data_IF_721212392900
#
_entry.id   IF_721212392900
#
_cell.length_a   1.000
_cell.length_b   1.000
_cell.length_c   1.000
_cell.angle_alpha   90.00
_cell.angle_beta   90.00
_cell.angle_gamma   90.00
#
_symmetry.space_group_name_H-M   'P 1'
#
loop_
_entity.id
_entity.type
_entity.pdbx_description
1 polymer ?
#
# COMPACT_ATOMS: atom_id res chain seq x y z
N UNK A 1 11.05 12.35 1.62
CA UNK A 1 10.51 11.31 1.30
C UNK A 1 10.94 9.94 1.00
N UNK A 2 11.15 8.69 1.10
CA UNK A 2 12.44 7.57 0.50
C UNK A 2 11.18 6.97 -0.68
N UNK A 3 12.48 7.67 -1.86
CA UNK A 3 11.09 7.61 -3.42
C UNK A 3 10.80 5.77 -3.14
N UNK A 4 12.20 4.50 -2.87
CA UNK A 4 12.06 3.30 -2.78
C UNK A 4 11.29 2.48 -2.29
N UNK A 5 10.35 3.35 -1.46
CA UNK A 5 9.37 2.72 -0.47
C UNK A 5 8.02 1.48 -1.38
N UNK A 6 7.83 2.49 -2.31
CA UNK A 6 6.71 2.05 -3.41
C UNK A 6 7.42 1.10 -4.42
N UNK A 7 6.47 0.01 -5.17
CA UNK A 7 6.59 -0.49 -5.89
C UNK A 7 6.07 0.20 -7.54
N UNK A 8 6.20 0.75 -8.19
CA UNK A 8 5.66 1.77 -8.97
C UNK A 8 4.83 0.85 -9.70
N UNK A 9 3.57 1.26 -10.33
CA UNK A 9 2.57 0.26 -11.00
C UNK A 9 3.19 -0.29 -12.29
N UNK A 10 4.43 0.76 -12.86
CA UNK A 10 4.46 0.40 -14.07
C UNK A 10 5.84 -0.43 -14.18
N UNK A 11 6.25 -0.53 -12.77
CA UNK A 11 7.48 -1.18 -12.75
C UNK A 11 7.66 -2.94 -13.31
N UNK A 12 8.70 -3.32 -14.01
CA UNK A 12 8.52 -4.77 -14.31
C UNK A 12 8.04 -5.47 -13.35
N UNK A 13 7.64 -5.60 -12.33
CA UNK A 13 7.01 -6.52 -11.27
C UNK A 13 5.84 -7.68 -11.86
N UNK A 14 5.63 -8.24 -11.58
CA UNK A 14 4.24 -9.52 -12.06
C UNK A 14 3.14 -8.65 -11.07
N UNK A 15 2.24 -8.77 -11.34
CA UNK A 15 0.80 -8.28 -10.75
C UNK A 15 0.71 -9.11 -9.50
N UNK A 16 1.16 -10.29 -9.77
CA UNK A 16 1.28 -11.09 -8.33
C UNK A 16 1.82 -10.67 -7.28
N UNK A 17 3.44 -10.31 -7.80
CA UNK A 17 3.49 -9.49 -6.56
C UNK A 17 3.60 -8.08 -6.44
N UNK A 18 3.20 -7.31 -7.13
CA UNK A 18 2.35 -5.69 -6.33
C UNK A 18 1.63 -6.09 -5.67
N UNK A 19 0.82 -7.24 -5.89
CA UNK A 19 -0.30 -7.38 -4.74
C UNK A 19 -0.09 -8.13 -3.80
N UNK A 20 0.92 -8.97 -3.61
CA UNK A 20 1.70 -9.56 -2.39
C UNK A 20 2.14 -8.60 -1.64
N UNK A 21 2.68 -7.56 -1.99
CA UNK A 21 3.55 -6.56 -1.20
C UNK A 21 2.45 -5.49 -1.05
N UNK A 22 1.28 -4.54 -1.53
CA UNK A 22 0.11 -4.22 -0.91
C UNK A 22 -0.44 -5.09 0.08
N UNK A 23 -0.22 -6.24 0.13
CA UNK A 23 -0.83 -7.28 1.09
C UNK A 23 -0.32 -7.19 2.45
N UNK A 24 1.10 -7.48 2.14
CA UNK A 24 2.06 -7.32 3.47
C UNK A 24 2.08 -6.15 3.69
N UNK A 25 2.36 -5.09 3.12
CA UNK A 25 1.88 -3.42 4.04
C UNK A 25 0.57 -3.42 4.69
N UNK A 26 -0.41 -4.01 4.09
CA UNK A 26 -1.82 -4.22 5.14
C UNK A 26 -1.70 -4.81 6.21
N UNK A 27 -0.87 -6.03 6.22
CA UNK A 27 -0.99 -6.66 7.56
C UNK A 27 0.23 -5.92 8.33
N UNK A 28 1.67 -5.52 8.11
CA UNK A 28 2.31 -4.40 8.94
C UNK A 28 1.51 -3.38 9.60
N UNK A 29 0.53 -2.67 8.99
CA UNK A 29 0.19 -1.57 9.31
C UNK A 29 -1.43 -2.33 10.32
N UNK A 30 -1.74 -3.16 10.73
CA UNK A 30 -2.36 -4.36 11.20
C UNK A 30 -1.51 -4.48 12.20
N UNK A 31 -0.37 -4.59 11.94
CA UNK A 31 0.66 -5.62 13.59
C UNK A 31 0.89 -3.94 14.38
N UNK A 32 1.15 -2.93 13.35
CA UNK A 32 2.06 -1.84 13.90
C UNK A 32 0.46 -0.43 14.71
N UNK A 33 -0.82 -0.83 14.59
CA UNK A 33 -1.68 -0.15 14.79
C UNK A 33 -2.32 -0.76 16.25
N UNK A 34 -2.63 -0.03 17.30
CA UNK A 34 -3.12 -0.63 18.97
C UNK A 34 -4.61 -0.15 18.28
N UNK A 35 -5.06 0.62 17.44
CA UNK A 35 -6.67 0.67 17.29
C UNK A 35 -6.95 0.69 15.54
N UNK A 36 -8.07 0.01 15.98
CA UNK A 36 -9.29 0.02 14.43
C UNK A 36 -9.17 1.22 13.70
N UNK A 37 -9.95 2.35 14.51
CA UNK A 37 -9.70 3.43 13.95
C UNK A 37 -8.35 4.23 13.12
N UNK A 38 -7.38 4.25 13.82
CA UNK A 38 -6.36 4.79 13.17
C UNK A 38 -5.95 3.63 11.83
N UNK A 39 -6.04 2.35 12.24
CA UNK A 39 -5.84 1.30 10.89
C UNK A 39 -6.53 1.93 9.65
N UNK A 40 -8.15 2.01 9.81
CA UNK A 40 -8.54 3.27 9.31
C UNK A 40 -8.15 4.23 8.05
N UNK A 41 -7.69 4.88 9.28
CA UNK A 41 -7.10 5.95 8.32
C UNK A 41 -6.16 5.88 7.78
N UNK A 42 -4.93 5.17 8.20
CA UNK A 42 -3.81 4.68 7.43
C UNK A 42 -3.81 3.71 6.22
N UNK A 43 -5.10 3.43 6.30
CA UNK A 43 -5.81 2.30 5.25
C UNK A 43 -5.81 3.61 3.83
N UNK A 44 -6.80 4.02 4.54
CA UNK A 44 -7.17 5.44 3.40
C UNK A 44 -6.23 6.44 2.31
N UNK A 45 -5.28 6.70 3.59
CA UNK A 45 -4.15 7.15 3.22
C UNK A 45 -3.14 6.05 2.41
N UNK A 46 -3.03 5.17 2.77
CA UNK A 46 -2.43 4.28 2.15
C UNK A 46 -2.69 3.92 0.49
N UNK A 47 -3.90 3.98 0.32
CA UNK A 47 -4.81 3.77 -0.80
C UNK A 47 -4.90 5.26 -1.54
N UNK A 48 -4.78 6.16 -1.16
CA UNK A 48 -4.45 7.05 -1.92
C UNK A 48 -2.91 7.17 -2.66
N UNK A 49 -1.85 6.79 -1.69
CA UNK A 49 -0.74 6.84 -2.13
C UNK A 49 -0.58 5.61 -2.99
N UNK A 50 -1.54 4.53 -3.22
CA UNK A 50 -1.40 3.48 -4.45
C UNK A 50 -1.65 4.25 -5.73
N UNK A 51 -2.85 5.14 -5.39
CA UNK A 51 -3.46 6.01 -6.61
C UNK A 51 -2.31 6.94 -7.66
N UNK A 52 -1.77 7.47 -6.86
CA UNK A 52 -0.76 8.64 -6.91
C UNK A 52 0.29 7.91 -7.63
N UNK A 53 0.77 6.49 -7.35
CA UNK A 53 1.81 5.95 -7.93
C UNK A 53 1.52 4.90 -9.29
N UNK A 54 0.28 5.06 -9.37
CA UNK A 54 -0.45 4.94 -10.96
C UNK A 54 -1.43 3.22 -10.62
N UNK A 55 -1.60 2.76 -9.28
CA UNK A 55 -2.10 1.65 -9.12
C UNK A 55 -3.89 1.72 -9.75
N UNK A 56 -4.24 0.74 -9.97
CA UNK A 56 -5.82 0.91 -10.96
C UNK A 56 -7.00 0.92 -9.65
N UNK A 57 -7.48 1.94 -9.70
CA UNK A 57 -8.45 2.23 -8.78
C UNK A 57 -9.76 0.88 -9.01
N UNK A 58 -10.88 0.32 -7.82
CA UNK A 58 -11.96 0.00 -8.54
C UNK A 58 -12.68 1.57 -8.23
#
# INVERSE_FOLDING_TARGET
LNAYLYIPWRSCHSLDSKRAWVKGELIRYVRLCSSETYFLKIRTDFTQRLRDHGYPGK
#
